data_IF_869381229084
#
_entry.id   IF_869381229084
#
_cell.length_a   1.000
_cell.length_b   1.000
_cell.length_c   1.000
_cell.angle_alpha   90.00
_cell.angle_beta   90.00
_cell.angle_gamma   90.00
#
_symmetry.space_group_name_H-M   'P 1'
#
loop_
_entity.id
_entity.type
_entity.pdbx_description
1 polymer ?
#
# COMPACT_ATOMS: atom_id res chain seq x y z
N UNK A 1 -35.48 7.31 -13.02
CA UNK A 1 -34.07 7.50 -13.50
C UNK A 1 -33.74 6.57 -14.34
N UNK A 2 -33.08 7.00 -15.27
CA UNK A 2 -32.80 5.42 -16.67
C UNK A 2 -31.40 5.39 -16.07
N UNK A 3 -30.60 4.27 -16.40
CA UNK A 3 -29.59 3.40 -16.45
C UNK A 3 -28.42 4.73 -16.80
N UNK A 4 -28.65 5.60 -17.76
CA UNK A 4 -27.87 6.09 -17.72
C UNK A 4 -27.64 7.58 -17.54
N UNK A 5 -28.79 7.88 -16.67
CA UNK A 5 -28.96 8.93 -15.56
C UNK A 5 -27.90 8.53 -14.57
N UNK A 6 -27.77 7.42 -14.11
CA UNK A 6 -27.11 7.35 -12.64
C UNK A 6 -25.73 6.75 -13.15
N UNK A 7 -25.63 6.59 -14.61
CA UNK A 7 -24.02 6.20 -14.43
C UNK A 7 -23.45 7.70 -14.82
N UNK A 8 -23.93 8.75 -14.66
CA UNK A 8 -23.72 10.36 -14.84
C UNK A 8 -23.49 10.79 -13.22
N UNK A 9 -23.83 10.14 -11.99
CA UNK A 9 -23.66 10.15 -10.77
C UNK A 9 -22.43 10.16 -10.47
N UNK A 10 -21.48 10.74 -9.89
CA UNK A 10 -19.99 10.30 -9.53
C UNK A 10 -20.34 9.19 -8.15
N UNK A 11 -19.53 8.44 -8.45
CA UNK A 11 -19.54 7.76 -6.96
C UNK A 11 -19.27 8.10 -5.76
N UNK A 12 -18.64 9.51 -5.47
CA UNK A 12 -18.38 10.14 -4.47
C UNK A 12 -19.33 10.61 -3.84
N UNK A 13 -20.23 11.38 -4.95
CA UNK A 13 -21.30 12.26 -4.43
C UNK A 13 -22.27 10.90 -3.74
N UNK A 14 -22.32 10.12 -4.49
CA UNK A 14 -23.27 8.66 -3.83
C UNK A 14 -22.85 8.19 -3.00
N UNK A 15 -21.73 8.24 -2.56
CA UNK A 15 -20.71 7.83 -1.09
C UNK A 15 -21.43 8.77 0.09
N UNK A 16 -21.10 9.90 -0.29
CA UNK A 16 -21.21 11.25 0.60
C UNK A 16 -22.84 11.11 1.13
N UNK A 17 -23.74 10.54 -0.25
CA UNK A 17 -25.33 11.03 0.44
C UNK A 17 -25.59 9.64 1.14
N UNK A 18 -24.70 8.99 1.25
CA UNK A 18 -24.67 7.64 2.02
C UNK A 18 -24.50 7.95 3.57
N UNK A 19 -23.02 8.62 3.64
CA UNK A 19 -22.90 9.13 4.59
C UNK A 19 -20.97 8.90 4.88
N UNK A 20 -20.84 8.15 3.83
CA UNK A 20 -19.34 7.83 3.96
C UNK A 20 -18.24 8.72 3.45
N UNK A 21 -17.78 9.27 3.65
CA UNK A 21 -16.24 9.86 3.32
C UNK A 21 -14.83 9.79 2.94
N UNK A 22 -14.25 9.96 2.33
CA UNK A 22 -13.27 9.46 2.06
C UNK A 22 -12.05 9.56 3.20
N UNK A 23 -10.83 8.55 3.66
CA UNK A 23 -10.31 9.00 4.40
C UNK A 23 -8.90 9.28 3.85
N UNK A 24 -8.34 9.05 2.36
CA UNK A 24 -7.52 10.11 1.76
C UNK A 24 -7.58 9.72 0.33
N UNK A 25 -6.93 10.62 0.15
CA UNK A 25 -6.63 10.57 -1.91
C UNK A 25 -5.25 10.27 -2.22
N UNK A 26 -5.37 8.95 -3.18
CA UNK A 26 -3.86 9.29 -4.20
C UNK A 26 -4.37 9.12 -5.47
N UNK A 27 -3.71 10.39 -5.70
CA UNK A 27 -4.00 10.86 -7.29
C UNK A 27 -5.38 10.49 -7.69
N UNK A 28 -6.21 10.28 -8.78
CA UNK A 28 -7.38 10.36 -9.08
C UNK A 28 -8.15 9.03 -8.46
N UNK A 29 -7.59 8.25 -7.33
CA UNK A 29 -8.50 7.33 -6.19
C UNK A 29 -8.68 7.91 -5.06
N UNK A 30 -9.77 7.80 -4.73
CA UNK A 30 -10.21 8.19 -3.22
C UNK A 30 -10.13 6.92 -2.80
N UNK A 31 -10.18 6.96 -0.83
CA UNK A 31 -9.81 6.08 -0.38
C UNK A 31 -11.19 5.63 0.90
N UNK A 32 -11.54 4.69 1.28
CA UNK A 32 -12.69 4.41 2.06
C UNK A 32 -12.34 3.63 3.20
N UNK A 33 -13.17 3.81 4.12
CA UNK A 33 -13.29 2.47 4.85
C UNK A 33 -14.32 1.93 3.82
N UNK A 34 -14.33 0.62 3.81
CA UNK A 34 -15.56 -0.67 3.05
C UNK A 34 -16.91 -0.24 3.85
N UNK A 35 -17.92 0.51 2.56
CA UNK A 35 -19.54 0.87 2.87
C UNK A 35 -20.52 -0.82 3.32
N UNK A 36 -19.14 -1.96 2.78
CA UNK A 36 -19.89 -2.72 2.85
C UNK A 36 -20.08 -3.82 3.82
N UNK A 37 -19.00 -3.49 5.04
CA UNK A 37 -18.56 -4.40 5.73
C UNK A 37 -17.59 -3.33 7.32
N UNK A 38 -17.95 -3.77 8.15
CA UNK A 38 -16.97 -3.12 9.27
C UNK A 38 -15.33 -3.28 9.20
N UNK A 39 -14.77 -2.19 9.25
CA UNK A 39 -13.34 -2.08 8.79
C UNK A 39 -12.60 -1.28 9.32
N UNK A 40 -11.26 -1.35 9.79
CA UNK A 40 -9.97 -0.45 11.09
C UNK A 40 -9.58 0.30 9.76
N UNK A 41 -9.32 -0.07 8.66
CA UNK A 41 -8.11 0.47 7.68
C UNK A 41 -8.83 0.59 6.42
N UNK A 42 -8.64 1.67 5.52
CA UNK A 42 -9.66 2.05 4.40
C UNK A 42 -8.99 0.76 3.35
N UNK A 43 -9.97 -0.04 2.62
CA UNK A 43 -9.54 -1.39 1.82
C UNK A 43 -10.57 -0.71 0.35
N UNK A 44 -11.24 0.35 0.54
CA UNK A 44 -12.34 0.30 -0.41
C UNK A 44 -11.87 1.58 -1.37
N UNK A 45 -11.71 1.46 -2.64
CA UNK A 45 -11.09 2.37 -3.65
C UNK A 45 -12.11 2.67 -4.51
N UNK A 46 -12.15 4.28 -4.64
CA UNK A 46 -12.95 4.84 -5.99
C UNK A 46 -12.08 5.24 -6.53
N UNK A 47 -11.80 4.71 -7.85
CA UNK A 47 -11.15 5.85 -8.89
C UNK A 47 -12.22 6.60 -9.72
N UNK A 48 -12.19 8.52 -9.58
CA UNK A 48 -13.11 9.39 -9.78
C UNK A 48 -12.56 9.56 -11.32
N UNK A 49 -12.05 9.32 -12.32
CA UNK A 49 -12.02 8.98 -13.65
C UNK A 49 -12.73 8.20 -14.23
N UNK A 50 -12.68 7.10 -13.78
CA UNK A 50 -13.04 5.99 -14.73
C UNK A 50 -14.95 5.66 -14.03
N UNK A 51 -15.18 6.16 -12.71
CA UNK A 51 -16.44 5.86 -12.00
C UNK A 51 -16.47 4.70 -11.51
N UNK A 52 -15.36 4.01 -11.25
CA UNK A 52 -15.42 2.66 -10.64
C UNK A 52 -14.92 2.50 -9.32
N UNK A 53 -15.59 1.23 -8.51
CA UNK A 53 -14.82 1.29 -6.95
C UNK A 53 -14.49 -0.11 -6.99
N UNK A 54 -13.56 -0.67 -6.42
CA UNK A 54 -12.94 -1.94 -6.05
C UNK A 54 -12.89 -2.13 -4.10
N UNK A 55 -13.68 -2.91 -3.94
CA UNK A 55 -13.05 -3.17 -2.51
C UNK A 55 -12.18 -4.62 -1.87
N UNK A 56 -10.96 -4.18 -1.67
CA UNK A 56 -9.78 -5.05 -1.79
C UNK A 56 -10.44 -6.47 -0.56
N UNK A 57 -10.84 -5.73 0.34
CA UNK A 57 -11.38 -7.17 1.67
C UNK A 57 -12.52 -8.27 0.89
N UNK A 58 -13.52 -7.76 -0.18
CA UNK A 58 -14.23 -8.80 -0.60
C UNK A 58 -13.65 -9.18 -2.40
N UNK A 59 -12.77 -8.20 -2.61
CA UNK A 59 -12.33 -8.88 -3.89
C UNK A 59 -13.46 -8.54 -5.11
N UNK A 60 -14.22 -7.62 -4.76
CA UNK A 60 -15.25 -7.24 -5.59
C UNK A 60 -15.23 -5.75 -5.78
N UNK A 61 -15.64 -5.33 -7.01
CA UNK A 61 -15.74 -4.11 -7.56
C UNK A 61 -16.89 -3.45 -8.79
N UNK A 62 -16.99 -2.55 -9.63
CA UNK A 62 -17.62 -2.10 -10.33
C UNK A 62 -18.29 -0.56 -10.38
N UNK A 63 -19.45 -0.24 -11.50
CA UNK A 63 -20.16 1.38 -10.81
C UNK A 63 -20.78 1.01 -10.15
N UNK A 64 -21.50 2.46 -9.96
CA UNK A 64 -22.52 2.31 -9.10
C UNK A 64 -23.83 1.75 -9.33
N UNK A 65 -24.41 1.52 -9.90
CA UNK A 65 -25.05 0.35 -9.98
C UNK A 65 -24.83 -1.37 -9.62
N UNK A 66 -23.45 -1.21 -9.30
CA UNK A 66 -23.09 -2.78 -8.85
C UNK A 66 -22.63 -2.35 -7.62
N UNK A 67 -22.11 -1.07 -7.22
CA UNK A 67 -22.02 -0.95 -5.31
C UNK A 67 -23.70 -0.50 -4.85
N UNK A 68 -24.53 -0.37 -5.71
CA UNK A 68 -25.83 -0.49 -5.01
C UNK A 68 -26.42 -1.72 -5.08
N UNK A 69 -26.32 -2.72 -5.87
CA UNK A 69 -26.68 -3.94 -5.80
C UNK A 69 -25.88 -5.27 -4.31
N UNK A 70 -24.78 -4.62 -4.06
CA UNK A 70 -24.04 -5.09 -2.82
C UNK A 70 -24.36 -4.32 -1.77
N UNK A 71 -24.76 -3.41 -1.52
CA UNK A 71 -25.32 -2.21 -0.03
C UNK A 71 -27.10 -2.93 0.02
N UNK A 72 -27.69 -2.62 -1.35
CA UNK A 72 -29.21 -2.82 -0.93
C UNK A 72 -29.77 -4.73 -1.22
N UNK A 73 -28.60 -5.37 -1.50
CA UNK A 73 -28.10 -7.41 -1.74
C UNK A 73 -29.36 -7.46 -2.38
N UNK A 74 -29.46 -6.75 -3.60
CA UNK A 74 -30.92 -7.28 -4.91
C UNK A 74 -29.67 -7.14 -5.99
N UNK A 75 -30.49 -7.43 -7.24
CA UNK A 75 -30.48 -7.55 -8.10
C UNK A 75 -31.19 -7.03 -9.29
N UNK A 76 -32.20 -6.98 -8.78
CA UNK A 76 -33.52 -5.81 -9.59
C UNK A 76 -33.04 -4.52 -9.89
N UNK A 77 -32.62 -4.50 -11.06
CA UNK A 77 -32.54 -3.06 -11.64
C UNK A 77 -33.51 -2.00 -11.28
N UNK A 78 -34.67 -2.08 -11.70
CA UNK A 78 -35.49 -1.23 -11.37
C UNK A 78 -35.89 -0.53 -9.85
N UNK A 79 -35.28 -1.63 -8.92
CA UNK A 79 -35.25 -1.01 -7.53
C UNK A 79 -34.08 -0.52 -7.06
N UNK A 80 -33.20 -1.12 -7.57
CA UNK A 80 -31.60 -0.58 -7.53
C UNK A 80 -31.88 1.27 -8.03
N UNK A 81 -32.30 1.36 -9.20
CA UNK A 81 -32.00 2.84 -9.77
C UNK A 81 -32.78 3.28 -9.04
N UNK A 82 -34.19 3.30 -8.59
CA UNK A 82 -35.00 3.77 -7.32
C UNK A 82 -34.36 4.58 -6.12
N UNK A 83 -33.64 3.52 -5.65
CA UNK A 83 -32.68 3.74 -4.34
C UNK A 83 -31.55 4.75 -4.64
N UNK A 84 -31.40 4.11 -6.02
CA UNK A 84 -30.21 5.70 -6.39
C UNK A 84 -30.84 6.99 -6.23
N UNK A 85 -31.62 7.04 -6.92
CA UNK A 85 -32.64 8.54 -7.17
C UNK A 85 -33.35 8.89 -5.95
N UNK A 86 -33.38 7.86 -5.01
CA UNK A 86 -34.11 8.54 -3.55
C UNK A 86 -32.82 9.33 -3.06
N UNK A 87 -31.77 8.45 -2.64
CA UNK A 87 -30.27 9.24 -2.11
C UNK A 87 -29.99 10.47 -2.19
N UNK A 88 -29.85 10.45 -4.07
CA UNK A 88 -29.35 11.45 -4.76
C UNK A 88 -30.06 12.63 -4.92
N UNK A 89 -31.43 12.55 -4.94
CA UNK A 89 -32.72 13.97 -4.94
C UNK A 89 -31.75 14.81 -4.35
N UNK A 90 -31.03 15.04 -3.73
CA UNK A 90 -30.15 16.30 -2.82
C UNK A 90 -28.92 16.37 -2.54
N UNK A 91 -28.22 15.99 -4.03
CA UNK A 91 -26.71 15.86 -3.77
C UNK A 91 -25.93 17.14 -3.94
N UNK A 92 -25.02 17.79 -3.00
CA UNK A 92 -24.30 18.31 -3.68
C UNK A 92 -23.39 17.85 -3.68
N UNK A 93 -22.57 18.83 -5.09
CA UNK A 93 -21.47 17.65 -5.24
C UNK A 93 -20.37 17.48 -4.08
N UNK A 94 -19.88 16.22 -4.18
CA UNK A 94 -18.60 16.25 -3.16
C UNK A 94 -17.33 16.83 -3.34
N UNK A 95 -16.97 17.85 -2.04
CA UNK A 95 -16.26 18.85 -2.15
C UNK A 95 -15.51 18.26 -1.19
N UNK A 96 -14.12 17.41 -0.74
CA UNK A 96 -13.13 16.81 -0.06
C UNK A 96 -12.12 17.84 -0.30
N UNK A 97 -12.15 18.18 1.32
CA UNK A 97 -11.16 18.90 1.38
C UNK A 97 -9.79 17.76 2.11
N UNK A 98 -9.39 17.16 1.40
CA UNK A 98 -7.88 16.74 2.00
C UNK A 98 -6.58 17.24 2.72
N UNK A 99 -6.70 17.47 3.75
CA UNK A 99 -5.33 18.13 4.25
C UNK A 99 -4.41 17.79 3.47
N UNK A 100 -3.42 18.46 2.60
CA UNK A 100 -2.47 17.85 1.50
C UNK A 100 -1.87 16.83 2.30
N UNK A 101 -1.77 15.76 2.14
CA UNK A 101 -1.00 14.57 2.02
C UNK A 101 -0.70 14.97 1.05
N UNK A 102 1.28 15.42 1.22
CA UNK A 102 1.90 15.51 0.34
C UNK A 102 2.12 14.75 -0.42
N UNK A 103 2.22 14.93 -2.28
CA UNK A 103 2.56 14.49 -3.19
C UNK A 103 3.63 14.26 -2.75
N UNK A 104 4.26 13.14 -2.89
CA UNK A 104 6.16 12.39 -2.42
C UNK A 104 7.10 13.53 -3.16
N UNK A 105 6.73 14.67 -3.07
CA UNK A 105 8.12 15.23 -3.57
C UNK A 105 8.63 16.41 -2.90
N UNK A 106 8.12 16.65 -1.50
CA UNK A 106 9.04 17.46 -1.10
C UNK A 106 9.86 16.21 0.13
N UNK A 107 11.12 16.83 -0.66
CA UNK A 107 12.62 15.75 0.57
C UNK A 107 12.47 16.00 1.59
N UNK A 108 12.29 14.64 2.52
CA UNK A 108 12.13 14.78 3.66
C UNK A 108 13.29 15.56 4.34
N UNK A 109 12.80 16.88 5.11
CA UNK A 109 14.58 17.57 5.55
C UNK A 109 14.64 16.79 6.92
N UNK A 110 16.29 16.79 7.01
CA UNK A 110 17.34 16.78 7.66
C UNK A 110 16.68 15.09 8.01
N UNK A 111 16.81 14.45 7.37
CA UNK A 111 17.47 12.96 6.74
C UNK A 111 18.32 12.20 7.70
N UNK A 112 18.75 11.87 8.69
CA UNK A 112 19.42 11.03 9.14
C UNK A 112 18.96 9.44 9.38
N UNK A 113 20.16 9.01 8.85
CA UNK A 113 20.20 7.21 9.00
C UNK A 113 21.29 6.55 9.95
N UNK A 114 20.55 5.77 10.78
CA UNK A 114 21.58 4.93 11.97
C UNK A 114 21.28 3.69 12.05
N UNK A 115 21.63 3.47 13.17
CA UNK A 115 21.80 1.91 13.35
C UNK A 115 20.47 1.97 13.86
N UNK A 116 19.32 0.55 13.71
CA UNK A 116 17.99 0.36 14.05
C UNK A 116 18.18 0.00 15.65
N UNK A 117 17.98 0.88 16.36
CA UNK A 117 17.57 1.02 18.05
C UNK A 117 16.50 1.52 18.67
N UNK A 118 15.84 1.96 18.11
CA UNK A 118 14.52 2.76 18.76
C UNK A 118 13.96 1.25 19.61
N UNK A 119 13.19 1.76 20.32
CA UNK A 119 12.20 0.19 21.57
C UNK A 119 11.12 0.22 20.90
N UNK A 120 10.33 1.12 20.03
CA UNK A 120 8.89 1.43 19.41
C UNK A 120 9.33 0.89 18.27
N UNK A 121 10.33 0.79 17.30
CA UNK A 121 10.55 0.28 16.36
C UNK A 121 11.08 -1.57 16.32
N UNK A 122 11.97 -1.62 17.19
CA UNK A 122 11.77 -2.79 17.70
C UNK A 122 10.94 -3.93 18.11
N UNK A 123 9.47 -3.01 18.88
CA UNK A 123 8.58 -3.66 19.53
C UNK A 123 7.47 -3.90 17.88
N UNK A 124 7.75 -3.10 16.67
CA UNK A 124 6.78 -3.28 16.13
C UNK A 124 7.04 -4.31 15.01
N UNK A 125 8.64 -4.23 15.17
CA UNK A 125 9.08 -5.81 14.42
C UNK A 125 8.91 -6.84 15.19
N UNK A 126 9.30 -7.31 16.35
CA UNK A 126 8.55 -8.32 17.66
C UNK A 126 6.92 -8.42 16.97
N UNK A 127 6.29 -8.24 17.36
CA UNK A 127 4.92 -8.09 16.94
C UNK A 127 4.22 -8.45 15.87
N UNK A 128 5.12 -8.12 14.42
CA UNK A 128 5.20 -8.74 13.81
C UNK A 128 6.03 -10.07 13.28
N UNK A 129 6.35 -10.53 14.55
CA UNK A 129 7.43 -12.05 14.21
C UNK A 129 8.48 -11.84 13.58
N UNK A 130 9.34 -10.86 13.30
CA UNK A 130 10.64 -10.55 12.78
C UNK A 130 12.13 -10.81 14.02
N UNK A 131 12.49 -11.42 13.07
CA UNK A 131 13.85 -11.56 13.60
C UNK A 131 14.73 -10.10 14.01
N UNK A 132 14.73 -9.41 14.96
CA UNK A 132 15.80 -8.83 15.29
C UNK A 132 17.31 -8.62 14.75
N UNK A 133 17.92 -9.48 14.83
CA UNK A 133 19.30 -9.05 13.66
C UNK A 133 18.91 -8.96 12.61
N UNK A 134 18.32 -10.11 12.09
CA UNK A 134 17.88 -9.83 10.70
C UNK A 134 17.35 -8.57 10.09
N UNK A 135 16.39 -7.92 11.13
CA UNK A 135 15.98 -6.58 10.85
C UNK A 135 17.09 -5.80 11.18
N UNK A 136 18.59 -5.78 11.99
CA UNK A 136 19.33 -4.49 12.31
C UNK A 136 20.26 -4.70 10.95
N UNK A 137 20.37 -5.92 10.49
CA UNK A 137 21.59 -6.52 9.25
C UNK A 137 20.74 -5.37 8.26
N UNK A 138 19.37 -5.45 7.68
CA UNK A 138 19.23 -5.34 6.38
C UNK A 138 18.32 -3.78 6.11
N UNK A 139 18.06 -3.32 7.47
CA UNK A 139 17.56 -2.04 7.66
C UNK A 139 18.32 -1.48 8.42
N UNK A 140 17.56 -0.07 8.15
CA UNK A 140 18.15 1.16 8.87
C UNK A 140 17.43 2.08 9.93
N UNK A 141 17.62 2.69 10.94
CA UNK A 141 16.86 3.54 11.69
C UNK A 141 16.66 5.01 10.99
N UNK A 142 15.86 5.23 10.35
CA UNK A 142 15.85 6.74 9.53
C UNK A 142 14.70 7.56 10.55
N UNK A 143 15.57 8.74 10.89
CA UNK A 143 14.78 10.13 11.55
C UNK A 143 14.82 11.23 10.50
N UNK A 144 13.61 11.85 9.98
CA UNK A 144 13.43 12.93 9.03
C UNK A 144 12.06 13.98 9.99
N UNK A 145 12.25 15.16 8.99
CA UNK A 145 10.89 15.96 9.18
C UNK A 145 10.35 16.07 8.33
N UNK A 146 8.84 15.72 8.58
CA UNK A 146 7.68 16.05 7.50
C UNK A 146 6.82 17.07 7.70
N UNK A 147 6.76 17.92 7.17
CA UNK A 147 5.62 18.97 7.59
C UNK A 147 5.69 19.77 9.17
N UNK A 148 6.73 19.77 9.40
CA UNK A 148 7.64 20.18 10.69
C UNK A 148 7.35 19.45 11.70
N UNK A 149 6.82 17.92 11.60
CA UNK A 149 6.74 17.18 12.75
C UNK A 149 8.26 16.00 12.58
N UNK A 150 8.61 15.89 13.42
CA UNK A 150 9.95 14.58 13.72
C UNK A 150 9.30 12.85 13.43
N UNK A 151 9.91 12.76 12.26
CA UNK A 151 9.38 10.78 12.19
C UNK A 151 10.34 10.11 12.32
N UNK A 152 10.11 8.97 12.64
CA UNK A 152 11.15 7.54 12.56
C UNK A 152 10.48 6.16 12.08
N UNK A 153 11.51 5.94 11.73
CA UNK A 153 11.19 4.76 10.48
C UNK A 153 11.48 3.52 10.43
N UNK A 154 11.83 2.55 10.20
CA UNK A 154 12.63 1.45 9.91
C UNK A 154 12.67 1.91 8.22
N UNK A 155 13.80 2.08 7.57
CA UNK A 155 13.82 2.19 6.15
C UNK A 155 15.22 1.38 5.47
N UNK A 156 14.96 0.56 4.79
CA UNK A 156 15.17 -0.45 3.74
C UNK A 156 15.81 0.20 2.23
N UNK A 157 17.00 -0.08 2.56
CA UNK A 157 17.68 0.79 1.16
C UNK A 157 17.16 0.29 -0.33
N UNK A 158 17.38 1.02 -1.12
CA UNK A 158 17.38 0.33 -2.46
C UNK A 158 18.38 0.73 -3.41
N UNK A 159 18.33 0.48 -4.66
CA UNK A 159 19.42 0.23 -5.90
C UNK A 159 20.03 1.74 -6.09
N UNK A 160 19.03 2.82 -5.83
CA UNK A 160 19.15 4.18 -6.51
C UNK A 160 19.17 5.18 -5.08
N UNK A 161 19.74 4.26 -3.93
CA UNK A 161 20.38 5.11 -2.91
C UNK A 161 19.01 5.44 -1.95
N UNK A 162 18.17 5.31 -2.36
CA UNK A 162 16.53 5.72 -1.44
C UNK A 162 16.24 4.38 -0.09
N UNK A 163 14.96 4.65 -0.04
CA UNK A 163 15.02 3.87 1.21
C UNK A 163 13.15 3.90 1.37
N UNK A 164 12.48 2.39 1.17
CA UNK A 164 11.73 2.73 1.51
C UNK A 164 11.04 1.94 2.87
N UNK A 165 10.53 2.88 3.50
CA UNK A 165 10.67 3.30 5.18
C UNK A 165 8.74 2.29 5.33
N UNK A 166 8.88 1.91 6.94
CA UNK A 166 8.01 1.23 7.45
C UNK A 166 7.85 1.75 9.02
N UNK A 167 6.98 2.35 9.26
CA UNK A 167 6.67 2.00 11.00
C UNK A 167 4.87 1.05 11.50
N UNK A 168 4.55 0.99 12.37
CA UNK A 168 3.26 1.36 12.81
C UNK A 168 2.62 1.76 11.94
N UNK A 169 2.76 3.16 12.15
CA UNK A 169 1.37 4.05 11.49
C UNK A 169 1.50 4.53 10.15
N UNK A 170 2.86 4.26 9.18
CA UNK A 170 2.95 4.33 7.89
C UNK A 170 3.60 3.33 7.10
N UNK A 171 3.62 3.73 5.71
CA UNK A 171 4.12 3.31 4.93
C UNK A 171 4.80 4.08 3.45
N UNK A 172 5.77 4.10 3.35
CA UNK A 172 6.29 5.34 2.57
C UNK A 172 7.68 5.14 1.76
N UNK A 173 8.21 6.11 1.01
CA UNK A 173 9.71 6.09 0.11
C UNK A 173 10.19 7.08 0.34
N UNK A 174 11.72 6.93 1.05
CA UNK A 174 12.40 7.99 0.71
C UNK A 174 13.39 7.87 -0.48
N UNK A 175 12.74 9.12 -1.55
CA UNK A 175 13.18 8.89 -3.16
C UNK A 175 14.92 8.96 -2.75
N UNK A 176 15.48 8.41 -3.79
CA UNK A 176 14.68 8.02 -5.14
C UNK A 176 14.26 6.53 -4.87
N UNK A 177 12.81 6.09 -5.57
CA UNK A 177 12.17 4.83 -5.51
C UNK A 177 12.78 4.22 -6.83
N UNK A 178 13.04 2.80 -5.81
CA UNK A 178 13.65 2.01 -6.78
C UNK A 178 13.50 0.66 -6.46
N UNK A 179 13.85 -0.52 -6.85
CA UNK A 179 13.88 -1.99 -6.26
C UNK A 179 15.18 -2.24 -5.69
N UNK A 180 15.12 -3.28 -4.78
CA UNK A 180 16.18 -3.52 -4.26
C UNK A 180 16.97 -4.84 -4.89
N UNK A 181 18.11 -5.03 -4.91
CA UNK A 181 18.67 -5.88 -5.25
C UNK A 181 19.87 -7.04 -4.60
N UNK A 182 19.83 -7.78 -3.77
CA UNK A 182 20.73 -8.42 -2.51
C UNK A 182 21.36 -9.22 -3.36
N UNK A 183 22.45 -9.22 -4.15
CA UNK A 183 23.59 -10.28 -4.87
C UNK A 183 24.50 -10.92 -3.88
N UNK A 184 24.48 -12.37 -4.11
CA UNK A 184 25.55 -13.15 -3.19
C UNK A 184 26.73 -13.04 -4.29
N UNK A 185 27.79 -12.75 -3.28
CA UNK A 185 29.31 -12.84 -3.19
C UNK A 185 30.00 -14.15 -4.50
N UNK A 186 29.06 -15.02 -4.29
CA UNK A 186 29.90 -16.78 -4.91
C UNK A 186 29.04 -16.94 -6.17
N UNK A 187 29.72 -16.16 -6.83
CA UNK A 187 29.27 -16.64 -8.81
C UNK A 187 27.84 -16.11 -9.25
N UNK A 188 27.80 -16.28 -10.15
CA UNK A 188 26.27 -16.73 -11.14
C UNK A 188 25.35 -17.53 -10.37
N UNK A 189 24.35 -16.52 -9.97
CA UNK A 189 23.19 -17.69 -9.93
C UNK A 189 22.22 -17.84 -11.13
N UNK A 190 21.70 -18.90 -10.83
CA UNK A 190 20.70 -19.43 -12.05
C UNK A 190 19.15 -18.70 -11.65
N UNK A 191 18.86 -18.85 -10.00
CA UNK A 191 17.78 -18.07 -9.41
C UNK A 191 18.00 -17.23 -8.41
N UNK A 192 16.86 -16.45 -8.35
CA UNK A 192 16.42 -15.50 -7.37
C UNK A 192 14.74 -15.11 -6.43
N UNK A 193 15.10 -15.27 -5.55
CA UNK A 193 13.77 -14.59 -4.69
C UNK A 193 13.25 -13.78 -5.10
N UNK A 194 11.59 -13.41 -5.51
CA UNK A 194 11.03 -12.07 -5.81
C UNK A 194 9.97 -12.06 -4.86
N UNK A 195 10.38 -10.46 -3.96
CA UNK A 195 9.19 -10.43 -3.01
C UNK A 195 8.24 -8.71 -3.13
N UNK A 196 7.24 -8.85 -2.97
CA UNK A 196 6.91 -7.40 -3.12
C UNK A 196 7.27 -6.35 -2.44
N UNK A 197 7.77 -6.63 -1.04
CA UNK A 197 8.38 -5.39 -0.16
C UNK A 197 9.12 -6.20 0.80
N UNK A 198 9.99 -5.53 1.77
CA UNK A 198 10.66 -5.82 2.19
C UNK A 198 10.69 -6.66 3.53
N UNK A 199 8.89 -6.75 3.96
CA UNK A 199 8.71 -7.19 5.23
C UNK A 199 8.41 -8.36 4.63
N UNK A 200 8.01 -8.71 3.90
CA UNK A 200 8.39 -10.30 3.29
C UNK A 200 9.15 -10.71 2.84
N UNK A 201 10.32 -9.74 2.57
CA UNK A 201 11.22 -10.87 2.55
C UNK A 201 11.92 -10.54 4.08
N UNK A 202 12.00 -9.81 4.90
CA UNK A 202 12.48 -10.33 6.37
C UNK A 202 11.76 -11.83 7.02
N UNK A 203 10.17 -11.48 6.35
CA UNK A 203 9.28 -12.58 7.06
C UNK A 203 10.27 -13.98 6.60
N UNK A 204 10.10 -13.90 5.55
CA UNK A 204 10.91 -15.40 4.87
C UNK A 204 12.52 -15.51 5.08
N UNK A 205 13.65 -14.42 5.74
CA UNK A 205 14.11 -14.52 6.19
C UNK A 205 14.45 -15.21 7.95
N UNK A 206 13.13 -14.57 8.50
CA UNK A 206 12.88 -15.24 9.70
C UNK A 206 12.31 -16.43 9.84
N UNK A 207 11.94 -16.81 8.67
CA UNK A 207 11.19 -18.53 8.63
C UNK A 207 12.56 -19.27 8.67
N UNK A 208 13.39 -18.63 7.58
CA UNK A 208 14.70 -19.45 7.31
C UNK A 208 15.47 -19.42 8.59
N UNK A 209 16.00 -19.22 9.45
CA UNK A 209 16.82 -19.02 10.34
C UNK A 209 15.63 -19.60 11.50
N UNK A 210 14.72 -19.79 11.97
CA UNK A 210 13.81 -20.33 12.87
C UNK A 210 13.74 -21.82 12.25
N UNK A 211 13.44 -22.27 10.82
CA UNK A 211 13.61 -23.77 10.75
C UNK A 211 14.67 -24.33 10.61
N UNK A 212 15.96 -23.70 10.57
CA UNK A 212 17.17 -23.84 10.42
C UNK A 212 18.15 -23.08 11.08
N UNK A 213 18.45 -23.13 12.40
CA UNK A 213 19.04 -22.29 13.12
C UNK A 213 20.37 -22.38 12.66
N UNK A 214 21.22 -23.50 12.91
CA UNK A 214 22.64 -23.60 12.34
C UNK A 214 22.89 -23.31 11.30
N UNK A 215 22.09 -23.69 10.33
CA UNK A 215 22.62 -23.58 8.55
C UNK A 215 21.47 -23.07 8.00
N UNK A 216 21.07 -21.55 8.25
CA UNK A 216 19.58 -20.96 7.73
C UNK A 216 19.92 -20.59 6.57
N UNK A 217 21.13 -20.68 5.94
CA UNK A 217 21.60 -21.20 3.94
C UNK A 217 20.98 -19.52 3.58
N UNK A 218 20.70 -18.45 4.34
CA UNK A 218 20.22 -16.69 3.74
C UNK A 218 21.10 -16.43 2.59
N UNK A 219 22.67 -16.92 2.89
CA UNK A 219 23.20 -16.51 1.66
C UNK A 219 23.42 -17.27 0.06
N UNK A 220 22.91 -18.41 -0.04
CA UNK A 220 22.54 -19.06 -0.93
C UNK A 220 21.84 -18.54 -2.41
N UNK A 221 21.23 -17.90 -2.38
CA UNK A 221 20.72 -17.10 -2.98
C UNK A 221 20.35 -16.08 -3.03
N UNK A 222 20.18 -15.23 -4.18
CA UNK A 222 20.06 -14.01 -4.65
C UNK A 222 18.36 -13.19 -4.09
N UNK A 223 17.97 -12.26 -4.13
CA UNK A 223 16.81 -11.76 -3.68
C UNK A 223 16.93 -10.22 -4.59
N UNK A 224 15.65 -10.15 -4.80
CA UNK A 224 15.28 -9.23 -5.75
C UNK A 224 13.98 -8.58 -5.08
N UNK A 225 13.53 -7.41 -4.25
CA UNK A 225 12.50 -6.31 -3.54
C UNK A 225 11.89 -5.61 -4.68
N UNK A 226 10.85 -5.61 -5.03
CA UNK A 226 10.31 -4.70 -5.78
C UNK A 226 9.87 -3.15 -5.00
N UNK A 227 9.73 -3.37 -3.85
CA UNK A 227 9.28 -2.40 -3.05
C UNK A 227 7.97 -1.26 -3.59
N UNK A 228 7.52 -2.03 -4.47
CA UNK A 228 5.97 -1.73 -5.21
C UNK A 228 6.05 -2.45 -6.49
N UNK A 229 4.68 -3.01 -6.63
CA UNK A 229 4.47 -3.67 -7.68
C UNK A 229 4.14 -2.15 -8.91
N UNK A 230 4.52 -1.16 -8.97
CA UNK A 230 4.98 -0.38 -9.85
C UNK A 230 6.26 -0.34 -10.69
N UNK A 231 7.23 -1.08 -9.92
CA UNK A 231 8.75 -1.31 -10.16
C UNK A 231 8.88 -2.64 -10.71
N UNK A 232 8.18 -3.20 -11.09
CA UNK A 232 8.12 -4.97 -11.92
C UNK A 232 8.91 -4.49 -12.95
N UNK A 233 8.60 -3.56 -13.90
CA UNK A 233 9.47 -3.26 -15.04
C UNK A 233 10.65 -3.23 -15.11
N UNK A 234 11.14 -2.49 -13.53
CA UNK A 234 12.15 -2.65 -13.16
C UNK A 234 13.46 -3.91 -13.04
N UNK A 235 12.34 -5.01 -12.68
CA UNK A 235 12.94 -6.02 -12.12
C UNK A 235 12.80 -6.66 -13.70
N UNK A 236 12.15 -6.90 -14.56
CA UNK A 236 11.76 -7.37 -16.07
C UNK A 236 13.84 -7.78 -16.56
N UNK A 237 14.44 -6.16 -16.52
CA UNK A 237 15.51 -6.75 -17.12
C UNK A 237 16.42 -7.46 -16.07
N UNK A 238 16.33 -7.28 -14.74
CA UNK A 238 17.15 -7.90 -13.89
C UNK A 238 17.01 -9.23 -13.87
N UNK A 239 15.69 -9.87 -13.80
CA UNK A 239 15.24 -10.72 -13.85
C UNK A 239 15.53 -12.20 -14.87
N UNK A 240 15.43 -11.54 -16.39
CA UNK A 240 16.51 -12.10 -17.19
C UNK A 240 17.84 -12.15 -17.43
N UNK A 241 18.39 -11.52 -16.56
CA UNK A 241 19.96 -12.38 -15.79
C UNK A 241 19.82 -13.51 -15.44
N UNK A 242 19.11 -14.04 -15.04
CA UNK A 242 18.71 -15.61 -14.16
C UNK A 242 18.10 -16.72 -15.17
N UNK A 243 17.95 -16.14 -16.15
CA UNK A 243 18.02 -17.33 -17.30
C UNK A 243 18.81 -18.77 -17.67
#
# INVERSE_FOLDING_TARGET
>A
MTIQDVKQIKLADYLQSLGYTPVKQQGRNLWYKSPLREETDASFKVNTELEKWYDFGIGKGGNIIALAAELYRSEDVAYLLKRIEEQTAYIRPASFSFGRQHSDNQPYQGLRVGELSSPALIAYLQERGINIGLAKRECRELRFMNADKPYFAIGFPNMAGGYEVRNRYFKGCVAPKDITHIRQQDGQRCMCYLFEGFMDYLSFLTIRVRNNPQHPRLDTQDYVILNSVSNLAKAESLLETYT
#
